data_IF_074950432609
#
_entry.id   IF_074950432609
#
_cell.length_a   1.000
_cell.length_b   1.000
_cell.length_c   1.000
_cell.angle_alpha   90.00
_cell.angle_beta   90.00
_cell.angle_gamma   90.00
#
_symmetry.space_group_name_H-M   'P 1'
#
loop_
_entity.id
_entity.type
_entity.pdbx_description
1 polymer ?
#
# COMPACT_ATOMS: atom_id res chain seq x y z
N UNK A 1 5.60 -18.04 1.00
CA UNK A 1 5.53 -16.76 1.68
C UNK A 1 5.80 -17.02 3.30
N UNK A 2 6.03 -18.23 3.87
CA UNK A 2 5.75 -18.32 5.65
C UNK A 2 7.18 -18.14 6.31
N UNK A 3 8.20 -17.75 5.43
CA UNK A 3 9.31 -17.89 5.97
C UNK A 3 10.26 -16.35 6.90
N UNK A 4 9.36 -15.34 6.61
CA UNK A 4 10.15 -14.10 6.23
C UNK A 4 9.52 -13.17 7.58
N UNK A 5 8.49 -13.78 8.06
CA UNK A 5 7.75 -13.67 9.57
C UNK A 5 8.42 -13.65 10.67
N UNK A 6 9.28 -14.91 11.07
CA UNK A 6 10.29 -15.47 11.87
C UNK A 6 11.41 -14.41 12.47
N UNK A 7 11.80 -13.93 11.31
CA UNK A 7 13.18 -13.14 12.02
C UNK A 7 12.83 -11.72 11.90
N UNK A 8 11.38 -11.08 11.11
CA UNK A 8 11.39 -9.94 10.95
C UNK A 8 11.21 -9.06 12.80
N UNK A 9 11.87 -7.69 12.64
CA UNK A 9 11.90 -7.04 13.95
C UNK A 9 12.03 -5.73 13.44
N UNK A 10 11.40 -4.93 13.51
CA UNK A 10 10.62 -3.49 13.03
C UNK A 10 11.60 -2.69 13.88
N UNK A 11 12.29 -2.73 14.83
CA UNK A 11 13.28 -2.33 15.79
C UNK A 11 14.37 -2.08 15.05
N UNK A 12 15.35 -3.54 14.35
CA UNK A 12 16.12 -3.37 13.67
C UNK A 12 16.12 -2.45 12.51
N UNK A 13 15.45 -2.21 11.48
CA UNK A 13 14.98 -1.09 10.75
C UNK A 13 14.99 -0.02 11.12
N UNK A 14 14.51 0.70 12.07
CA UNK A 14 14.45 2.14 13.18
C UNK A 14 16.22 2.46 12.96
N UNK A 15 17.04 1.58 13.84
CA UNK A 15 18.70 1.14 13.86
C UNK A 15 19.08 1.57 12.69
N UNK A 16 18.92 0.58 11.88
CA UNK A 16 19.58 0.77 10.59
C UNK A 16 19.46 1.36 9.37
N UNK A 17 18.04 1.85 9.26
CA UNK A 17 17.40 2.74 8.17
C UNK A 17 17.69 4.20 8.47
N UNK A 18 18.65 5.10 7.90
CA UNK A 18 18.56 6.66 8.39
C UNK A 18 17.06 7.43 7.97
N UNK A 19 16.97 6.81 7.24
CA UNK A 19 15.27 7.25 6.51
C UNK A 19 13.70 7.23 7.74
N UNK A 20 13.90 5.60 7.48
CA UNK A 20 12.66 5.44 8.56
C UNK A 20 13.13 5.84 10.28
N UNK A 21 14.31 6.15 10.51
CA UNK A 21 14.63 6.48 11.78
C UNK A 21 14.20 8.11 11.76
N UNK A 22 14.40 9.11 10.92
CA UNK A 22 14.29 10.51 10.54
C UNK A 22 12.58 10.55 10.78
N UNK A 23 11.84 9.83 9.46
CA UNK A 23 10.29 9.66 9.78
C UNK A 23 10.23 9.51 11.05
N UNK A 24 10.04 8.26 11.65
CA UNK A 24 9.54 7.92 12.95
C UNK A 24 9.70 9.03 14.01
N UNK A 25 11.48 10.02 13.96
CA UNK A 25 11.72 10.83 15.06
C UNK A 25 10.71 12.05 14.86
N UNK A 26 10.53 12.03 13.45
CA UNK A 26 9.62 13.51 13.94
C UNK A 26 8.38 13.29 14.38
N UNK A 27 7.77 11.94 13.76
CA UNK A 27 6.07 11.57 15.02
C UNK A 27 6.53 11.48 16.13
N UNK A 28 7.82 10.83 16.60
CA UNK A 28 8.00 10.85 18.39
C UNK A 28 8.42 11.98 19.03
N UNK A 29 9.00 13.35 18.11
CA UNK A 29 9.21 14.73 18.54
C UNK A 29 7.76 15.97 18.39
N UNK A 30 6.76 15.06 18.30
CA UNK A 30 5.08 16.06 17.77
C UNK A 30 5.80 16.99 17.10
N UNK A 31 6.45 16.92 15.71
CA UNK A 31 6.91 17.55 15.09
C UNK A 31 5.53 18.14 13.85
N UNK A 32 4.59 17.20 13.78
CA UNK A 32 3.13 17.11 12.96
C UNK A 32 2.20 17.94 13.99
N UNK A 33 2.51 18.04 15.14
CA UNK A 33 1.39 18.10 16.09
C UNK A 33 1.91 18.49 17.36
N UNK A 34 2.43 20.14 17.38
CA UNK A 34 2.69 20.56 18.60
C UNK A 34 1.99 21.02 19.48
N UNK A 35 0.73 21.25 18.63
CA UNK A 35 -0.45 22.12 20.02
C UNK A 35 -1.26 20.97 20.40
N UNK A 36 -0.67 19.84 19.90
CA UNK A 36 -1.35 18.24 20.74
C UNK A 36 -0.34 16.97 20.52
N UNK A 37 0.37 17.23 21.66
CA UNK A 37 1.77 16.38 22.37
C UNK A 37 0.99 14.92 22.39
N UNK A 38 1.81 13.92 21.57
CA UNK A 38 1.39 12.70 21.54
C UNK A 38 0.04 12.05 20.92
N UNK A 39 -0.35 13.19 20.37
CA UNK A 39 -1.55 12.16 19.55
C UNK A 39 -1.21 11.07 18.27
N UNK A 40 0.05 11.43 17.57
CA UNK A 40 0.61 10.22 16.92
C UNK A 40 1.55 9.08 17.47
N UNK A 41 1.17 8.83 18.85
CA UNK A 41 1.82 8.40 19.64
C UNK A 41 1.26 6.75 19.16
N UNK A 42 0.27 6.38 18.92
CA UNK A 42 -0.38 4.80 18.51
C UNK A 42 0.56 4.28 17.33
N UNK A 43 0.55 5.28 16.59
CA UNK A 43 1.18 5.00 15.33
C UNK A 43 2.97 4.73 15.65
N UNK A 44 3.76 4.54 16.50
CA UNK A 44 4.78 4.54 16.71
C UNK A 44 4.36 3.03 17.74
N UNK A 45 3.81 3.05 18.57
CA UNK A 45 3.37 1.43 19.15
C UNK A 45 3.00 0.55 18.08
N UNK A 46 2.07 0.90 17.34
CA UNK A 46 1.96 -0.38 16.20
C UNK A 46 2.99 -0.52 15.40
N UNK A 47 3.88 0.14 14.70
CA UNK A 47 4.86 0.02 14.12
C UNK A 47 6.44 -0.91 14.93
N UNK A 48 6.04 -0.39 16.57
CA UNK A 48 7.75 -0.19 17.43
C UNK A 48 7.02 -1.35 18.07
N UNK A 49 6.54 -1.66 18.53
CA UNK A 49 5.83 -2.28 19.93
C UNK A 49 4.92 -3.65 19.98
N UNK A 50 3.86 -3.05 18.99
CA UNK A 50 3.10 -4.00 19.08
C UNK A 50 3.40 -5.69 18.07
N UNK A 51 4.59 -5.37 17.59
CA UNK A 51 4.84 -6.41 16.61
C UNK A 51 4.38 -5.93 15.17
N UNK A 52 4.42 -5.24 14.61
CA UNK A 52 4.52 -4.88 12.78
C UNK A 52 3.96 -5.70 11.99
N UNK A 53 2.54 -6.08 11.97
CA UNK A 53 2.56 -7.18 11.16
C UNK A 53 2.69 -7.29 9.78
N UNK A 54 2.39 -6.22 9.16
CA UNK A 54 2.73 -5.72 7.65
C UNK A 54 4.00 -6.10 6.81
N UNK A 55 4.69 -5.69 7.67
CA UNK A 55 6.47 -5.67 7.39
C UNK A 55 6.46 -4.18 6.64
N UNK A 56 5.99 -3.31 7.19
CA UNK A 56 5.96 -1.64 6.71
C UNK A 56 7.32 -1.06 7.03
N UNK A 57 8.10 -1.19 7.91
CA UNK A 57 9.35 -0.68 7.97
C UNK A 57 10.50 -1.26 6.96
N UNK A 58 10.02 -2.39 7.11
CA UNK A 58 10.89 -3.73 5.89
C UNK A 58 10.87 -3.31 4.41
N UNK A 59 8.97 -2.70 4.09
CA UNK A 59 9.36 -2.34 2.64
C UNK A 59 9.33 -0.73 2.37
N UNK A 60 9.38 -0.09 3.26
CA UNK A 60 9.66 1.38 2.92
C UNK A 60 10.75 2.01 2.05
N UNK A 61 11.71 1.13 1.99
CA UNK A 61 13.10 1.51 1.34
C UNK A 61 12.73 1.03 0.51
N UNK A 62 12.12 0.11 -0.46
CA UNK A 62 11.55 -0.16 -1.67
C UNK A 62 10.47 0.57 -1.75
N UNK A 63 9.36 0.80 -0.86
CA UNK A 63 8.62 2.20 -1.42
C UNK A 63 9.39 3.46 -2.02
N UNK A 64 10.38 4.00 -1.09
CA UNK A 64 10.53 5.37 -1.39
C UNK A 64 11.45 5.55 -2.59
N UNK A 65 12.38 4.34 -3.06
CA UNK A 65 13.00 4.15 -4.08
C UNK A 65 12.11 4.19 -5.10
N UNK A 66 10.42 3.60 -5.35
CA UNK A 66 10.03 3.31 -6.34
C UNK A 66 9.14 4.76 -6.50
N UNK A 67 8.77 5.17 -5.51
CA UNK A 67 8.41 6.72 -5.74
C UNK A 67 9.73 7.57 -6.15
N UNK A 68 10.43 7.62 -5.79
CA UNK A 68 11.08 8.48 -6.37
C UNK A 68 11.50 8.20 -8.64
N UNK A 69 11.74 7.17 -8.27
CA UNK A 69 11.25 6.76 -10.20
C UNK A 69 10.13 7.16 -10.99
N UNK A 70 8.91 6.96 -9.82
CA UNK A 70 7.73 7.29 -10.17
C UNK A 70 7.85 9.07 -10.63
N UNK A 71 8.42 9.79 -9.64
CA UNK A 71 8.51 11.21 -9.89
C UNK A 71 9.45 11.55 -10.98
N UNK A 72 10.24 10.87 -11.06
CA UNK A 72 11.52 11.11 -12.12
C UNK A 72 10.40 10.71 -13.42
N UNK A 73 9.88 9.62 -13.82
CA UNK A 73 9.26 9.31 -14.64
C UNK A 73 8.38 10.54 -15.15
N UNK A 74 7.50 11.03 -14.47
CA UNK A 74 5.93 11.76 -14.06
C UNK A 74 6.65 13.16 -14.71
N UNK A 75 8.11 13.76 -14.81
CA UNK A 75 8.96 14.14 -15.05
C UNK A 75 8.80 14.35 -16.75
N UNK A 76 8.74 13.20 -17.47
CA UNK A 76 8.56 12.93 -18.97
C UNK A 76 7.26 12.31 -19.29
N UNK A 77 6.48 13.73 -19.91
CA UNK A 77 5.46 13.72 -19.83
C UNK A 77 5.07 12.82 -21.09
N UNK A 78 5.93 12.72 -21.94
CA UNK A 78 5.09 11.49 -23.04
C UNK A 78 5.62 9.97 -22.76
N UNK A 79 6.42 9.80 -22.38
CA UNK A 79 6.55 8.23 -21.12
C UNK A 79 5.64 8.23 -20.13
N UNK A 80 5.41 9.27 -19.29
CA UNK A 80 3.83 9.44 -18.61
C UNK A 80 2.43 8.87 -18.74
N UNK A 81 2.49 9.67 -20.03
CA UNK A 81 0.77 9.62 -20.91
C UNK A 81 0.85 8.29 -21.72
N UNK A 82 2.34 7.61 -22.07
CA UNK A 82 2.09 6.25 -22.36
C UNK A 82 2.27 5.39 -21.38
N UNK A 83 2.29 5.29 -20.34
CA UNK A 83 2.23 4.45 -19.69
C UNK A 83 0.87 4.57 -18.99
N UNK A 84 0.01 5.87 -18.63
CA UNK A 84 -1.12 6.13 -18.47
C UNK A 84 -1.92 5.57 -18.57
N UNK A 85 -2.20 5.26 -20.66
CA UNK A 85 -2.56 4.85 -21.87
C UNK A 85 -2.52 3.09 -21.57
N UNK A 86 -1.39 2.72 -21.20
CA UNK A 86 -1.00 1.34 -21.28
C UNK A 86 -2.01 0.67 -19.82
N UNK A 87 -2.33 1.23 -19.02
CA UNK A 87 -2.19 1.34 -17.63
C UNK A 87 -4.17 1.32 -18.17
N UNK A 88 -4.72 2.33 -18.48
CA UNK A 88 -6.01 2.49 -18.80
C UNK A 88 -6.80 1.10 -19.35
N UNK A 89 -5.76 1.02 -20.67
CA UNK A 89 -6.14 -0.64 -21.51
C UNK A 89 -6.33 -1.47 -20.95
N UNK A 90 -5.58 -1.79 -19.76
CA UNK A 90 -4.85 -3.16 -18.91
C UNK A 90 -6.55 -2.89 -17.90
N UNK A 91 -7.10 -1.75 -17.70
CA UNK A 91 -7.72 -1.65 -15.92
C UNK A 91 -9.18 -2.55 -16.28
N UNK A 92 -9.39 -2.75 -17.90
CA UNK A 92 -10.66 -3.88 -17.44
C UNK A 92 -10.53 -5.45 -16.62
N UNK A 93 -9.71 -5.43 -16.55
CA UNK A 93 -9.20 -6.85 -15.91
C UNK A 93 -9.47 -6.36 -14.31
N UNK A 94 -9.54 -5.74 -13.72
CA UNK A 94 -9.84 -4.94 -12.31
C UNK A 94 -11.61 -4.27 -12.52
N UNK A 95 -11.96 -4.65 -13.17
CA UNK A 95 -13.80 -4.72 -12.75
C UNK A 95 -14.52 -5.17 -12.00
N UNK A 96 -15.54 -4.44 -11.40
CA UNK A 96 -15.92 -5.20 -10.97
C UNK A 96 -17.04 -5.93 -10.94
N UNK A 97 -17.36 -6.32 -12.43
CA UNK A 97 -18.38 -7.20 -12.81
C UNK A 97 -18.15 -8.25 -13.02
N UNK A 98 -16.52 -8.06 -13.91
CA UNK A 98 -15.68 -9.22 -14.36
C UNK A 98 -15.49 -10.19 -12.53
N UNK A 99 -14.76 -8.99 -11.64
CA UNK A 99 -14.86 -10.30 -10.04
C UNK A 99 -15.80 -10.80 -9.70
N UNK A 100 -17.46 -9.94 -9.71
CA UNK A 100 -18.39 -10.39 -9.27
C UNK A 100 -18.78 -12.06 -10.41
N UNK A 101 -18.75 -11.99 -11.54
CA UNK A 101 -19.11 -12.73 -12.29
C UNK A 101 -18.07 -13.83 -12.18
N UNK A 102 -16.37 -13.88 -11.72
CA UNK A 102 -15.51 -14.81 -11.76
C UNK A 102 -15.99 -15.31 -10.36
N UNK A 103 -16.58 -15.04 -9.21
CA UNK A 103 -16.91 -15.15 -8.13
C UNK A 103 -18.22 -16.17 -7.89
N UNK A 104 -19.69 -15.64 -9.06
CA UNK A 104 -20.30 -16.27 -9.20
C UNK A 104 -20.20 -17.87 -9.72
N UNK A 105 -19.32 -17.61 -10.82
CA UNK A 105 -19.02 -18.57 -11.48
C UNK A 105 -17.94 -20.03 -10.76
N UNK A 106 -17.01 -19.29 -10.26
CA UNK A 106 -15.83 -20.30 -9.60
C UNK A 106 -15.39 -20.50 -8.37
N UNK A 107 -16.41 -19.77 -7.74
CA UNK A 107 -16.63 -19.77 -6.59
C UNK A 107 -18.14 -20.46 -5.67
N UNK A 108 -19.33 -19.37 -6.26
CA UNK A 108 -20.55 -20.42 -5.84
C UNK A 108 -21.13 -21.08 -6.48
N UNK A 109 -20.63 -20.98 -7.83
CA UNK A 109 -21.11 -21.91 -9.39
C UNK A 109 -23.03 -21.57 -9.39
N UNK A 110 -23.43 -20.47 -9.40
CA UNK A 110 -24.20 -20.09 -9.84
C UNK A 110 -24.40 -19.96 -10.86
N UNK A 111 -25.66 -19.55 -11.33
CA UNK A 111 -25.69 -18.60 -12.81
C UNK A 111 -26.26 -17.11 -13.09
N UNK A 112 -26.42 -16.07 -13.50
CA UNK A 112 -26.76 -14.60 -13.53
C UNK A 112 -28.45 -14.63 -13.49
N UNK A 113 -29.23 -14.55 -13.00
CA UNK A 113 -30.66 -14.53 -13.08
C UNK A 113 -30.92 -13.00 -13.53
N UNK A 114 -30.95 -13.39 -15.07
CA UNK A 114 -31.63 -12.06 -15.67
C UNK A 114 -32.83 -11.69 -15.89
N UNK A 115 -33.18 -10.65 -14.61
CA UNK A 115 -35.00 -10.56 -14.54
C UNK A 115 -35.16 -10.25 -15.71
N UNK A 116 -36.61 -10.43 -16.37
CA UNK A 116 -36.71 -10.03 -17.40
C UNK A 116 -37.29 -8.73 -17.64
N UNK A 117 -36.66 -7.59 -18.57
CA UNK A 117 -37.02 -6.19 -18.07
C UNK A 117 -38.49 -5.78 -18.88
N UNK A 118 -39.59 -6.67 -18.33
CA UNK A 118 -40.71 -6.27 -18.38
C UNK A 118 -40.87 -4.99 -17.98
N UNK A 119 -41.67 -3.78 -18.51
CA UNK A 119 -42.18 -2.82 -18.16
C UNK A 119 -41.91 -1.55 -18.85
#
# INVERSE_FOLDING_TARGET
MASARGSYNPCWHYEHDPEARAALDLIATDHFSADEPGVFAPILDVLLRYGEYYLHLADLKSYSEAHARLGALYANKEEWSRKAILNIAGSGKFSSDRTIAEYASQIWRIEPWLADAEG
#
